data_IF_321253641242
#
_entry.id   IF_321253641242
#
_cell.length_a   1.000
_cell.length_b   1.000
_cell.length_c   1.000
_cell.angle_alpha   90.00
_cell.angle_beta   90.00
_cell.angle_gamma   90.00
#
_symmetry.space_group_name_H-M   'P 1'
#
loop_
_entity.id
_entity.type
_entity.pdbx_description
1 polymer ?
#
# COMPACT_ATOMS: atom_id res chain seq x y z
N UNK A 1 -15.96 -4.76 0.09
CA UNK A 1 -15.77 -4.50 -1.36
C UNK A 1 -15.57 -2.69 -1.83
N UNK A 2 -13.84 -2.45 -2.19
CA UNK A 2 -13.32 -1.27 -2.32
C UNK A 2 -12.98 -1.55 -3.74
N UNK A 3 -13.33 -0.44 -4.46
CA UNK A 3 -13.37 0.21 -5.86
C UNK A 3 -12.63 1.26 -6.04
N UNK A 4 -11.98 1.68 -6.96
CA UNK A 4 -11.39 2.87 -7.29
C UNK A 4 -10.65 2.78 -8.89
N UNK A 5 -11.09 3.68 -9.50
CA UNK A 5 -10.47 4.40 -11.03
C UNK A 5 -9.10 4.71 -10.37
N UNK A 6 -7.92 3.78 -11.35
CA UNK A 6 -6.28 4.94 -11.28
C UNK A 6 -6.03 5.38 -12.61
N UNK A 7 -5.93 6.54 -13.05
CA UNK A 7 -5.13 6.82 -14.07
C UNK A 7 -3.70 7.21 -13.83
N UNK A 8 -2.81 6.87 -14.76
CA UNK A 8 -1.56 6.87 -14.39
C UNK A 8 -0.93 6.84 -15.60
N UNK A 9 -0.18 8.24 -15.54
CA UNK A 9 0.58 9.24 -16.94
C UNK A 9 1.74 8.65 -17.43
N UNK A 10 1.99 7.43 -17.02
CA UNK A 10 3.19 6.80 -18.10
C UNK A 10 2.70 6.20 -18.43
N UNK A 11 1.53 5.34 -18.45
CA UNK A 11 1.00 3.93 -18.72
C UNK A 11 0.19 4.80 -20.07
N UNK A 12 -0.10 6.52 -19.46
CA UNK A 12 -1.68 6.65 -20.35
C UNK A 12 -2.65 5.86 -20.43
N UNK A 13 -3.68 5.36 -19.36
CA UNK A 13 -4.28 4.08 -19.22
C UNK A 13 -5.19 4.34 -18.27
N UNK A 14 -6.65 4.12 -17.95
CA UNK A 14 -7.34 4.74 -16.72
C UNK A 14 -7.31 2.20 -16.07
N UNK A 15 -7.20 2.69 -14.67
CA UNK A 15 -7.30 1.33 -14.97
C UNK A 15 -8.58 0.99 -13.62
N UNK A 16 -9.49 0.77 -13.61
CA UNK A 16 -10.51 -0.35 -12.58
C UNK A 16 -9.98 -1.48 -11.88
N UNK A 17 -10.00 -0.57 -10.48
CA UNK A 17 -9.17 -1.62 -9.40
C UNK A 17 -10.38 -2.33 -8.35
N UNK A 18 -10.54 -3.12 -8.31
CA UNK A 18 -11.01 -3.68 -7.22
C UNK A 18 -10.70 -4.49 -6.12
N UNK A 19 -10.56 -4.83 -4.62
CA UNK A 19 -10.26 -5.20 -3.74
C UNK A 19 -11.45 -5.55 -3.09
N UNK A 20 -10.94 -7.11 -1.84
CA UNK A 20 -12.32 -7.60 -1.20
C UNK A 20 -10.87 -8.02 0.02
N UNK A 21 -11.60 -7.78 1.00
CA UNK A 21 -10.73 -8.20 2.33
C UNK A 21 -11.59 -9.03 3.14
N UNK A 22 -11.05 -10.30 2.94
CA UNK A 22 -11.71 -10.97 4.15
C UNK A 22 -11.01 -11.20 5.27
N UNK A 23 -11.27 -11.12 6.68
CA UNK A 23 -10.81 -10.80 7.92
C UNK A 23 -11.52 -12.05 8.94
N UNK A 24 -10.30 -12.63 8.77
CA UNK A 24 -10.68 -13.92 10.36
C UNK A 24 -10.43 -12.93 11.60
N UNK A 25 -11.35 -13.82 12.14
CA UNK A 25 -11.05 -13.41 13.84
C UNK A 25 -9.45 -13.85 14.45
N UNK A 26 -8.33 -14.42 13.56
CA UNK A 26 -7.29 -14.63 13.90
C UNK A 26 -6.46 -13.96 13.46
N UNK A 27 -6.77 -12.68 12.58
CA UNK A 27 -5.93 -11.81 12.01
C UNK A 27 -5.18 -12.16 10.39
N UNK A 28 -6.24 -13.26 10.11
CA UNK A 28 -5.74 -13.89 9.06
C UNK A 28 -6.49 -13.21 8.20
N UNK A 29 -5.91 -12.55 6.91
CA UNK A 29 -6.28 -11.68 6.00
C UNK A 29 -6.09 -12.43 4.48
N UNK A 30 -7.27 -12.57 4.18
CA UNK A 30 -7.73 -12.72 2.57
C UNK A 30 -7.77 -12.16 1.81
N UNK A 31 -7.35 -11.56 0.72
CA UNK A 31 -7.29 -10.38 -0.09
C UNK A 31 -7.19 -10.71 -1.49
N UNK A 32 -8.45 -10.84 -2.16
CA UNK A 32 -9.12 -11.18 -3.65
C UNK A 32 -8.66 -9.16 -3.89
N UNK A 33 -7.55 -9.05 -5.14
CA UNK A 33 -7.90 -8.19 -5.80
C UNK A 33 -7.96 -8.26 -7.43
N UNK A 34 -8.57 -7.39 -8.42
CA UNK A 34 -9.27 -7.67 -9.53
C UNK A 34 -8.58 -6.19 -10.20
N UNK A 35 -8.02 -6.23 -11.75
CA UNK A 35 -7.48 -5.04 -12.00
C UNK A 35 -8.03 -5.29 -13.31
N UNK A 36 -8.63 -4.24 -14.55
CA UNK A 36 -9.14 -3.75 -15.77
C UNK A 36 -8.23 -2.75 -16.50
N UNK A 37 -7.73 -2.90 -17.37
CA UNK A 37 -7.03 -1.62 -18.23
C UNK A 37 -8.47 -1.46 -19.29
N UNK A 38 -8.75 -0.44 -18.95
CA UNK A 38 -9.78 0.06 -19.84
C UNK A 38 -9.11 0.31 -21.50
N UNK A 39 -8.21 0.75 -21.45
CA UNK A 39 -7.50 1.09 -22.88
C UNK A 39 -6.82 -0.39 -23.51
N UNK A 40 -7.00 -1.34 -22.88
CA UNK A 40 -6.92 -2.57 -23.52
C UNK A 40 -7.59 -3.89 -23.11
N UNK A 41 -8.45 -3.56 -22.45
CA UNK A 41 -9.03 -4.62 -22.31
C UNK A 41 -8.60 -5.71 -21.33
N UNK A 42 -7.47 -5.38 -20.93
CA UNK A 42 -6.46 -6.76 -20.48
C UNK A 42 -6.98 -6.73 -18.96
N UNK A 43 -7.36 -7.81 -18.37
CA UNK A 43 -7.47 -8.36 -16.99
C UNK A 43 -6.79 -8.97 -16.39
N UNK A 44 -6.49 -8.39 -14.92
CA UNK A 44 -5.21 -9.46 -14.46
C UNK A 44 -6.05 -9.61 -12.39
N UNK A 45 -5.53 -10.58 -12.09
CA UNK A 45 -6.49 -10.85 -10.53
C UNK A 45 -4.76 -11.25 -9.78
N UNK A 46 -5.39 -11.10 -8.38
CA UNK A 46 -4.51 -11.23 -7.43
C UNK A 46 -4.86 -12.14 -5.82
N UNK A 47 -4.29 -12.64 -5.78
CA UNK A 47 -4.66 -13.38 -4.05
C UNK A 47 -4.00 -13.04 -3.22
N UNK A 48 -3.66 -12.80 -2.33
CA UNK A 48 -2.77 -12.77 -0.65
C UNK A 48 -3.06 -13.43 0.06
N UNK A 49 -2.79 -13.99 0.95
CA UNK A 49 -3.08 -14.82 2.58
C UNK A 49 -1.83 -14.42 3.58
N UNK A 50 -2.36 -13.14 4.51
CA UNK A 50 -1.15 -13.13 5.22
C UNK A 50 -1.88 -12.86 6.36
N UNK A 51 -0.87 -13.87 7.55
CA UNK A 51 -1.57 -13.66 8.90
C UNK A 51 -0.74 -12.24 9.69
N UNK A 52 -1.37 -11.52 10.03
CA UNK A 52 -1.03 -10.42 10.62
C UNK A 52 -1.00 -10.50 12.45
N UNK A 53 0.44 -9.81 12.69
CA UNK A 53 0.92 -9.91 13.99
C UNK A 53 0.85 -9.10 14.54
N UNK A 54 0.33 -8.26 15.87
CA UNK A 54 0.26 -7.17 16.73
C UNK A 54 1.35 -7.75 17.61
N UNK A 55 2.37 -6.60 17.92
CA UNK A 55 3.04 -7.26 19.11
C UNK A 55 2.09 -6.59 20.81
N UNK A 56 2.46 -7.85 21.81
CA UNK A 56 2.46 -7.34 23.17
C UNK A 56 2.74 -6.45 23.50
N UNK A 57 2.15 -5.83 24.37
CA UNK A 57 2.81 -4.36 25.31
C UNK A 57 4.00 -4.12 25.54
N UNK A 58 4.62 -5.47 25.84
CA UNK A 58 5.77 -5.80 26.43
C UNK A 58 7.38 -5.37 25.21
N UNK A 59 6.59 -5.80 23.91
CA UNK A 59 7.48 -6.10 22.81
C UNK A 59 7.12 -5.15 21.84
N UNK A 60 7.72 -3.80 21.93
CA UNK A 60 8.00 -2.72 21.55
C UNK A 60 9.13 -2.27 19.79
N UNK A 61 9.37 -3.02 19.59
CA UNK A 61 10.47 -3.15 18.37
C UNK A 61 9.65 -3.45 16.64
N UNK A 62 8.73 -3.17 16.91
CA UNK A 62 7.45 -3.38 15.45
C UNK A 62 5.99 -2.83 16.20
N UNK A 63 5.38 -2.32 15.38
CA UNK A 63 3.40 -2.25 15.57
C UNK A 63 2.93 -3.31 14.53
N UNK A 64 3.02 -3.77 13.50
CA UNK A 64 2.92 -4.65 12.71
C UNK A 64 3.82 -5.35 12.18
N UNK A 65 3.86 -6.87 12.06
CA UNK A 65 4.73 -8.19 11.38
C UNK A 65 3.16 -8.83 10.53
N UNK A 66 3.85 -9.17 9.39
CA UNK A 66 2.93 -9.79 8.20
C UNK A 66 3.72 -11.17 7.86
N UNK A 67 2.80 -11.63 8.13
CA UNK A 67 3.54 -13.37 7.02
C UNK A 67 2.63 -13.86 6.47
N UNK A 68 2.83 -14.15 5.15
CA UNK A 68 2.25 -15.07 3.98
C UNK A 68 2.67 -15.24 2.89
N UNK A 69 1.63 -15.72 2.04
CA UNK A 69 1.11 -15.73 0.42
C UNK A 69 1.30 -15.06 -0.66
N UNK A 70 1.56 -14.91 -1.03
CA UNK A 70 0.54 -13.95 -2.52
C UNK A 70 0.72 -14.99 -4.16
N UNK A 71 -0.36 -14.45 -4.71
CA UNK A 71 -0.36 -14.90 -6.59
C UNK A 71 -0.87 -13.93 -7.35
N UNK A 72 -0.24 -14.20 -8.51
CA UNK A 72 -0.48 -12.38 -9.17
C UNK A 72 -0.84 -13.53 -10.60
N UNK A 73 -2.04 -13.24 -11.10
CA UNK A 73 -2.51 -14.46 -12.68
C UNK A 73 -1.58 -13.35 -13.48
N UNK A 74 -0.69 -12.20 -13.85
CA UNK A 74 -0.02 -12.27 -14.98
C UNK A 74 1.65 -12.11 -14.56
N UNK A 75 1.84 -12.74 -13.77
CA UNK A 75 3.07 -13.49 -13.67
C UNK A 75 3.06 -15.43 -13.76
N UNK A 76 2.26 -15.56 -13.14
CA UNK A 76 1.98 -17.13 -12.80
C UNK A 76 2.86 -17.42 -11.87
N UNK A 77 3.24 -16.42 -10.95
CA UNK A 77 4.33 -16.62 -9.27
C UNK A 77 3.61 -16.73 -8.33
N UNK A 78 3.53 -17.44 -7.48
CA UNK A 78 3.36 -17.55 -5.76
C UNK A 78 4.80 -17.03 -5.37
N UNK A 79 4.43 -15.87 -4.01
CA UNK A 79 5.57 -15.27 -3.22
C UNK A 79 4.90 -15.61 -1.95
N UNK A 80 6.17 -15.49 -1.04
CA UNK A 80 5.70 -16.08 0.28
C UNK A 80 6.98 -14.91 0.92
N UNK A 81 6.54 -14.43 1.92
CA UNK A 81 7.15 -13.21 2.68
C UNK A 81 7.04 -12.79 3.81
N UNK A 82 7.50 -12.12 4.35
CA UNK A 82 7.62 -11.39 5.74
C UNK A 82 7.83 -10.15 5.36
N UNK A 83 7.12 -9.46 6.20
CA UNK A 83 6.86 -7.64 6.05
C UNK A 83 6.63 -6.99 7.95
N UNK A 84 7.08 -6.10 7.47
CA UNK A 84 7.14 -5.52 9.36
C UNK A 84 6.93 -4.39 9.13
N UNK A 85 6.22 -3.51 10.10
CA UNK A 85 6.05 -2.17 10.37
C UNK A 85 6.03 -1.55 11.49
N UNK A 86 6.94 -0.77 11.56
CA UNK A 86 7.04 0.62 13.19
C UNK A 86 6.59 2.15 12.53
N UNK A 87 5.31 2.08 13.35
CA UNK A 87 5.04 3.69 13.25
C UNK A 87 5.46 3.83 14.87
N UNK A 88 5.98 5.39 14.98
CA UNK A 88 6.19 6.89 15.60
C UNK A 88 5.20 7.73 15.61
N UNK A 89 4.78 7.99 16.06
CA UNK A 89 3.96 9.38 16.32
C UNK A 89 4.96 10.56 17.02
N UNK A 90 4.76 11.42 15.95
CA UNK A 90 5.72 12.28 16.00
C UNK A 90 5.42 14.03 16.92
N UNK A 91 3.49 13.82 16.48
CA UNK A 91 2.81 14.72 17.62
C UNK A 91 1.97 14.03 18.32
N UNK A 92 1.98 14.54 19.82
CA UNK A 92 1.13 14.32 20.49
C UNK A 92 -0.70 14.10 20.27
N UNK A 93 -0.87 14.83 18.95
CA UNK A 93 -2.36 14.62 18.45
C UNK A 93 -2.26 13.45 17.27
N UNK A 94 -1.46 13.23 17.55
CA UNK A 94 -1.31 11.77 16.05
C UNK A 94 -1.26 12.68 14.82
N UNK A 95 -1.17 13.40 14.85
CA UNK A 95 -1.40 14.01 13.20
C UNK A 95 0.14 14.01 12.19
N UNK A 96 1.07 13.65 12.81
CA UNK A 96 2.00 13.68 12.21
C UNK A 96 3.08 12.15 12.52
N UNK A 97 3.07 11.52 11.74
CA UNK A 97 3.50 10.05 11.97
C UNK A 97 5.04 9.93 10.80
N UNK A 98 5.49 9.14 11.91
CA UNK A 98 6.88 8.37 10.94
C UNK A 98 6.42 7.11 10.74
N UNK A 99 6.58 6.52 9.58
CA UNK A 99 6.01 4.98 9.37
C UNK A 99 7.58 4.44 8.96
N UNK A 100 8.55 3.63 9.36
CA UNK A 100 9.18 2.60 9.03
C UNK A 100 8.99 1.40 8.58
N UNK A 101 8.69 0.79 6.95
CA UNK A 101 8.20 -0.83 7.03
C UNK A 101 9.70 -1.17 5.85
N UNK A 102 9.65 -2.59 6.46
CA UNK A 102 9.97 -3.51 5.43
C UNK A 102 9.85 -4.94 5.38
N UNK A 103 10.59 -5.41 4.37
CA UNK A 103 10.16 -6.73 4.29
C UNK A 103 10.81 -7.81 3.14
N UNK A 104 10.68 -8.88 3.20
CA UNK A 104 11.56 -9.71 2.20
C UNK A 104 10.37 -10.72 1.54
N UNK A 105 10.44 -11.00 0.33
CA UNK A 105 9.76 -12.07 -0.22
C UNK A 105 10.51 -12.76 -0.77
N UNK A 106 10.13 -14.59 -1.30
CA UNK A 106 11.30 -15.09 -2.12
C UNK A 106 9.76 -15.76 -3.03
N UNK A 107 10.14 -16.22 -4.27
CA UNK A 107 9.30 -16.29 -5.36
C UNK A 107 9.35 -18.25 -5.33
N UNK A 108 8.49 -18.40 -5.75
CA UNK A 108 8.34 -20.15 -6.24
C UNK A 108 9.82 -21.01 -6.81
N UNK A 109 10.28 -19.82 -7.91
CA UNK A 109 11.50 -19.94 -8.61
C UNK A 109 12.72 -19.58 -7.81
N UNK A 110 13.15 -19.30 -6.36
CA UNK A 110 13.78 -18.95 -6.01
C UNK A 110 14.26 -17.43 -5.56
N UNK A 111 13.65 -16.33 -6.67
CA UNK A 111 13.80 -15.06 -6.47
C UNK A 111 14.06 -14.54 -5.79
N UNK A 112 14.57 -13.91 -4.74
CA UNK A 112 14.31 -13.12 -3.11
C UNK A 112 14.49 -11.75 -3.99
N UNK A 113 13.33 -10.82 -3.23
CA UNK A 113 12.82 -9.45 -3.43
C UNK A 113 13.35 -9.39 -1.73
N UNK A 114 13.26 -7.56 -1.76
CA UNK A 114 12.82 -6.63 -0.35
C UNK A 114 12.37 -5.85 -0.91
N UNK A 115 11.69 -5.22 0.45
CA UNK A 115 11.32 -3.65 0.12
C UNK A 115 11.82 -3.01 1.52
N UNK A 116 11.77 -1.53 1.17
CA UNK A 116 12.72 -0.73 2.81
C UNK A 116 11.62 0.44 2.58
N UNK A 117 10.82 1.14 3.36
CA UNK A 117 10.38 2.80 3.48
C UNK A 117 10.06 3.22 4.57
N UNK A 118 10.71 4.86 4.40
CA UNK A 118 10.43 5.55 5.12
C UNK A 118 9.17 6.64 5.20
N UNK A 119 8.25 6.39 5.34
CA UNK A 119 7.64 7.58 5.12
C UNK A 119 7.03 8.72 6.23
N UNK A 120 6.65 9.80 5.90
CA UNK A 120 6.20 10.84 7.51
C UNK A 120 4.95 10.98 6.29
N UNK A 121 4.06 10.87 7.31
CA UNK A 121 2.54 11.71 6.85
C UNK A 121 2.33 12.62 7.72
N UNK A 122 1.55 13.44 7.66
CA UNK A 122 0.59 14.57 7.83
C UNK A 122 -0.60 14.57 7.97
N UNK A 123 -1.91 14.57 8.79
CA UNK A 123 -3.36 15.25 8.52
C UNK A 123 -3.61 16.32 8.96
N UNK A 124 -4.25 16.89 8.28
CA UNK A 124 -4.78 18.17 8.62
C UNK A 124 -6.52 18.61 8.16
N UNK A 125 -6.81 18.48 9.62
CA UNK A 125 -8.42 18.39 9.91
C UNK A 125 -9.23 19.61 9.25
N UNK A 126 -10.35 19.27 8.62
CA UNK A 126 -11.09 20.59 8.11
C UNK A 126 -10.42 21.26 7.15
N UNK A 127 -9.41 20.82 6.11
CA UNK A 127 -8.91 22.14 5.45
C UNK A 127 -9.55 23.20 4.74
N UNK A 128 -10.66 21.91 4.30
CA UNK A 128 -11.94 22.61 3.29
C UNK A 128 -13.06 22.54 4.72
N UNK A 129 -14.29 23.07 4.75
CA UNK A 129 -15.57 22.33 5.69
C UNK A 129 -15.72 21.23 5.32
N UNK A 130 -16.08 19.85 5.75
CA UNK A 130 -16.03 18.91 6.08
C UNK A 130 -14.73 17.98 5.09
N UNK A 131 -13.77 18.46 4.88
CA UNK A 131 -12.67 17.68 3.74
C UNK A 131 -11.34 17.72 4.88
N UNK A 132 -10.82 16.59 4.94
CA UNK A 132 -9.69 16.55 5.62
C UNK A 132 -8.87 16.01 4.32
N UNK A 133 -7.47 16.53 4.84
CA UNK A 133 -6.20 16.72 3.86
C UNK A 133 -5.20 15.40 4.50
N UNK A 134 -4.33 14.60 3.96
CA UNK A 134 -4.10 13.78 4.30
C UNK A 134 -1.89 14.08 2.88
N UNK A 135 -0.92 14.76 3.36
CA UNK A 135 0.09 14.66 2.99
C UNK A 135 0.99 13.77 3.51
N UNK A 136 1.97 13.05 2.59
CA UNK A 136 2.24 11.72 2.98
C UNK A 136 3.73 12.02 1.48
N UNK A 137 4.72 11.77 2.16
CA UNK A 137 6.31 11.96 1.77
C UNK A 137 7.22 10.42 2.19
N UNK A 138 7.69 10.27 1.36
CA UNK A 138 8.37 8.94 1.44
C UNK A 138 9.58 8.22 0.75
N UNK A 139 10.40 7.42 1.28
CA UNK A 139 11.34 7.39 0.49
C UNK A 139 11.20 6.07 0.48
N UNK A 140 11.64 5.02 -0.93
CA UNK A 140 11.85 3.36 -1.13
C UNK A 140 13.12 3.61 -1.14
N UNK A 141 13.88 2.73 -0.17
CA UNK A 141 15.19 2.36 -0.32
C UNK A 141 15.59 1.39 -1.27
N UNK A 142 14.56 0.49 -1.74
CA UNK A 142 14.52 -0.52 -2.66
C UNK A 142 15.01 -0.30 -4.11
N UNK A 143 14.17 1.21 -4.48
CA UNK A 143 13.97 2.01 -5.67
C UNK A 143 14.66 3.31 -5.62
N UNK A 144 15.42 3.18 -4.63
CA UNK A 144 15.98 4.30 -4.08
C UNK A 144 15.56 5.79 -4.98
N UNK A 145 14.21 6.10 -4.78
CA UNK A 145 13.83 6.99 -4.94
C UNK A 145 12.26 7.63 -3.81
N UNK A 146 12.60 8.97 -3.61
CA UNK A 146 11.70 9.52 -2.81
C UNK A 146 9.63 9.89 -3.85
N UNK A 147 9.06 9.76 -3.17
CA UNK A 147 7.74 9.94 -3.54
C UNK A 147 6.86 10.42 -2.67
N UNK A 148 5.52 11.19 -3.22
CA UNK A 148 4.71 12.00 -2.64
C UNK A 148 3.04 11.49 -3.04
N UNK A 149 2.49 11.69 -2.05
CA UNK A 149 1.33 11.24 -1.94
C UNK A 149 0.61 12.71 -1.11
N UNK A 150 -1.18 13.10 -1.79
CA UNK A 150 -1.74 13.65 -1.62
C UNK A 150 -2.95 13.14 -1.69
N UNK A 151 -4.03 12.95 -0.41
CA UNK A 151 -5.24 12.42 -0.41
C UNK A 151 -6.16 13.80 0.60
N UNK A 152 -7.36 13.42 -0.14
CA UNK A 152 -8.57 14.04 0.17
C UNK A 152 -9.81 13.46 -0.30
N UNK A 153 -10.18 13.12 1.05
CA UNK A 153 -11.60 12.22 0.71
C UNK A 153 -11.62 11.00 0.17
N UNK A 154 -12.18 11.03 -1.17
CA UNK A 154 -12.38 9.63 -1.92
C UNK A 154 -11.02 10.35 -3.15
N UNK A 155 -10.26 11.13 -3.61
CA UNK A 155 -9.46 11.39 -4.53
C UNK A 155 -7.67 11.02 -3.99
N UNK A 156 -6.91 10.37 -4.39
CA UNK A 156 -5.47 10.61 -4.29
C UNK A 156 -4.93 10.55 -5.22
N UNK A 157 -3.85 11.71 -5.22
CA UNK A 157 -2.66 12.07 -6.23
C UNK A 157 -1.06 11.81 -5.53
N UNK A 158 -0.55 10.22 -6.10
CA UNK A 158 0.36 9.98 -5.94
C UNK A 158 1.60 10.38 -7.20
N UNK A 159 2.95 10.76 -6.89
CA UNK A 159 3.70 11.22 -7.17
C UNK A 159 5.55 10.99 -7.07
N UNK A 160 6.23 10.34 -8.26
CA UNK A 160 7.87 10.31 -7.77
C UNK A 160 8.36 11.69 -7.64
N UNK A 161 7.68 13.29 -7.71
CA UNK A 161 8.50 14.31 -7.66
C UNK A 161 9.11 14.52 -9.13
N UNK A 162 9.00 13.53 -10.04
CA UNK A 162 9.47 13.70 -11.50
C UNK A 162 8.35 13.89 -12.42
N UNK A 163 8.52 12.77 -13.01
CA UNK A 163 7.61 13.02 -14.18
C UNK A 163 6.28 11.80 -14.26
N UNK A 164 6.59 11.22 -13.06
CA UNK A 164 5.57 10.14 -12.91
C UNK A 164 4.73 10.20 -11.74
N UNK A 165 3.45 10.09 -12.30
CA UNK A 165 1.88 10.88 -10.97
C UNK A 165 0.92 9.54 -11.52
N UNK A 166 0.58 9.42 -10.76
CA UNK A 166 -0.89 9.24 -10.62
C UNK A 166 -2.31 9.27 -9.97
N UNK A 167 -3.38 9.33 -10.32
CA UNK A 167 -4.21 10.12 -9.72
C UNK A 167 -5.24 8.93 -9.58
N UNK A 168 -6.19 8.31 -8.36
CA UNK A 168 -7.03 7.45 -7.88
C UNK A 168 -8.07 8.37 -7.85
N UNK A 169 -9.40 7.68 -7.64
CA UNK A 169 -10.91 8.11 -7.25
C UNK A 169 -11.21 6.88 -6.95
N UNK A 170 -11.73 6.97 -5.50
CA UNK A 170 -11.89 5.72 -4.81
C UNK A 170 -13.39 6.06 -4.79
N UNK A 171 -14.73 4.83 -5.33
CA UNK A 171 -15.99 4.46 -6.27
C UNK A 171 -16.74 3.77 -4.89
#
# INVERSE_FOLDING_TARGET
METRLEYDNKKRSLELHATEHFVSDDSVVLTVQGKLNTKTGACQGGLSLRKRFFPEATNRWYTRADLGASYETATDEIRYGAEAKKSFELTADGLLTLDVEGGVQISAARRRTWNGRVEVSQKIFNFTEDQDLKLKVGYDAAKRRPYGQIRENNWTLDTDFRKNWSLKYDL
#
